data_IF_944526600004
#
_entry.id   IF_944526600004
#
_cell.length_a   1.000
_cell.length_b   1.000
_cell.length_c   1.000
_cell.angle_alpha   90.00
_cell.angle_beta   90.00
_cell.angle_gamma   90.00
#
_symmetry.space_group_name_H-M   'P 1'
#
loop_
_entity.id
_entity.type
_entity.pdbx_description
1 polymer ?
#
# COMPACT_ATOMS: atom_id res chain seq x y z
N UNK A 1 14.05 -17.72 -11.89
CA UNK A 1 14.34 -17.32 -10.38
C UNK A 1 12.85 -17.77 -9.86
N UNK A 2 13.08 -17.84 -8.67
CA UNK A 2 11.91 -18.96 -7.81
C UNK A 2 11.09 -17.23 -7.08
N UNK A 3 10.12 -17.14 -7.58
CA UNK A 3 9.50 -16.24 -6.94
C UNK A 3 8.68 -16.39 -5.84
N UNK A 4 8.71 -15.87 -4.39
CA UNK A 4 7.97 -15.94 -3.67
C UNK A 4 6.98 -14.69 -4.05
N UNK A 5 5.49 -15.06 -3.66
CA UNK A 5 4.49 -14.30 -3.86
C UNK A 5 3.94 -14.29 -2.14
N UNK A 6 3.60 -12.93 -2.10
CA UNK A 6 3.28 -13.20 -0.83
C UNK A 6 1.90 -12.02 -1.03
N UNK A 7 1.08 -12.57 -0.70
CA UNK A 7 -0.43 -11.55 -0.42
C UNK A 7 -0.87 -11.36 0.57
N UNK A 8 -1.79 -10.35 0.70
CA UNK A 8 -2.50 -9.85 2.11
C UNK A 8 -3.52 -9.27 2.07
N UNK A 9 -4.45 -9.17 2.79
CA UNK A 9 -5.69 -8.05 2.64
C UNK A 9 -5.22 -7.30 3.74
N UNK A 10 -5.58 -5.76 2.98
CA UNK A 10 -5.60 -4.36 3.60
C UNK A 10 -7.22 -4.02 4.23
N UNK A 11 -7.28 -4.29 5.31
CA UNK A 11 -8.65 -3.32 5.92
C UNK A 11 -8.25 -2.18 6.21
N UNK A 12 -9.16 -1.28 5.92
CA UNK A 12 -9.64 -0.32 5.88
C UNK A 12 -8.85 0.41 7.39
N UNK A 13 -9.22 -0.69 8.50
CA UNK A 13 -8.57 0.26 9.91
C UNK A 13 -7.10 -0.66 9.88
N UNK A 14 -6.12 -0.62 8.44
CA UNK A 14 -5.01 -0.97 8.39
C UNK A 14 -4.12 0.77 9.18
N UNK A 15 -2.82 0.40 9.72
CA UNK A 15 -2.06 1.70 10.30
C UNK A 15 -1.09 1.40 9.02
N UNK A 16 -0.53 2.61 8.89
CA UNK A 16 1.06 2.56 7.85
C UNK A 16 1.76 3.70 8.93
N UNK A 17 2.88 3.42 8.73
CA UNK A 17 3.24 4.29 9.83
C UNK A 17 4.93 4.23 8.64
N UNK A 18 5.64 5.68 9.11
CA UNK A 18 7.04 6.07 8.23
C UNK A 18 8.29 5.84 9.38
N UNK A 19 8.84 5.02 9.17
CA UNK A 19 9.90 4.96 10.61
C UNK A 19 11.54 5.75 10.07
N UNK A 20 12.25 6.73 9.80
CA UNK A 20 13.62 6.44 9.33
C UNK A 20 14.49 6.42 9.89
N UNK A 21 15.19 5.38 9.99
CA UNK A 21 16.66 5.04 10.03
C UNK A 21 17.91 5.82 9.98
N UNK A 22 18.68 7.01 10.37
CA UNK A 22 19.48 7.33 10.04
C UNK A 22 21.01 7.03 10.72
N UNK A 23 21.42 5.99 10.08
CA UNK A 23 22.73 5.20 10.13
C UNK A 23 23.48 6.23 9.05
N UNK A 24 25.10 6.60 9.36
CA UNK A 24 25.46 6.74 8.69
C UNK A 24 26.14 5.84 7.68
N UNK A 25 26.24 4.62 7.91
CA UNK A 25 26.52 3.77 6.33
C UNK A 25 25.91 3.15 5.88
N UNK A 26 24.44 3.49 6.32
CA UNK A 26 23.25 2.87 5.42
C UNK A 26 22.00 3.48 5.70
N UNK A 27 21.50 4.49 5.44
CA UNK A 27 20.83 4.82 5.77
C UNK A 27 19.20 4.62 5.07
N UNK A 28 17.93 4.23 5.82
CA UNK A 28 17.30 3.51 4.70
C UNK A 28 15.59 4.30 6.01
N UNK A 29 14.55 4.01 4.65
CA UNK A 29 13.40 4.14 5.56
C UNK A 29 12.83 2.77 5.80
N UNK A 30 11.84 2.66 6.94
CA UNK A 30 11.18 1.68 6.84
C UNK A 30 9.28 2.18 6.81
N UNK A 31 8.75 1.73 5.71
CA UNK A 31 7.19 1.72 5.74
C UNK A 31 6.48 0.46 6.00
N UNK A 32 5.95 0.33 7.35
CA UNK A 32 5.19 -0.29 7.86
C UNK A 32 3.76 -0.37 7.91
N UNK A 33 3.32 -1.28 7.53
CA UNK A 33 2.01 -1.84 7.21
C UNK A 33 1.53 -2.57 8.16
N UNK A 34 1.09 -2.09 9.30
CA UNK A 34 0.59 -2.77 11.16
C UNK A 34 -1.00 -3.07 10.61
N UNK A 35 -1.27 -4.43 10.13
CA UNK A 35 -2.14 -5.13 10.44
C UNK A 35 -2.36 -6.19 11.76
N UNK A 36 -3.45 -6.76 12.38
CA UNK A 36 -3.85 -7.21 13.54
C UNK A 36 -2.63 -7.90 14.07
N UNK A 37 -2.69 -8.99 12.85
CA UNK A 37 -1.60 -10.26 12.75
C UNK A 37 0.04 -10.32 12.64
N UNK A 38 0.00 -9.65 11.34
CA UNK A 38 1.40 -9.67 10.50
C UNK A 38 0.95 -8.13 10.26
N UNK A 39 3.00 -7.73 10.55
CA UNK A 39 3.20 -6.05 9.72
C UNK A 39 4.05 -6.64 8.74
N UNK A 40 3.99 -5.75 7.41
CA UNK A 40 4.65 -6.03 6.85
C UNK A 40 5.56 -4.76 6.47
N UNK A 41 7.44 -4.64 6.05
CA UNK A 41 7.77 -3.73 6.31
C UNK A 41 8.87 -3.55 5.20
N UNK A 42 8.73 -2.69 4.62
CA UNK A 42 9.05 -2.12 3.19
C UNK A 42 10.32 -1.43 3.50
N UNK A 43 11.58 -1.96 3.10
CA UNK A 43 12.86 -0.82 3.85
C UNK A 43 13.39 -0.32 2.15
N UNK A 44 13.41 1.06 2.15
CA UNK A 44 13.89 1.91 1.11
C UNK A 44 15.22 2.54 1.52
N UNK A 45 16.09 2.19 1.01
CA UNK A 45 17.74 3.16 0.93
C UNK A 45 17.15 4.02 0.34
N UNK A 46 18.37 5.21 0.65
CA UNK A 46 18.86 6.38 -0.04
C UNK A 46 19.07 6.25 -1.94
N UNK A 47 17.78 6.84 -2.45
CA UNK A 47 18.15 6.40 -3.93
C UNK A 47 16.65 6.01 -4.25
N UNK A 48 16.30 5.23 -3.47
CA UNK A 48 14.88 4.68 -4.04
C UNK A 48 13.76 5.50 -3.69
N UNK A 49 13.43 6.77 -3.72
CA UNK A 49 12.75 7.55 -3.63
C UNK A 49 11.73 7.69 -5.20
N UNK A 50 11.98 7.82 -5.97
CA UNK A 50 11.00 7.61 -6.95
C UNK A 50 10.57 5.91 -7.01
N UNK A 51 11.12 4.92 -6.81
CA UNK A 51 10.04 3.86 -6.67
C UNK A 51 9.19 4.03 -5.70
N UNK A 52 9.25 4.72 -4.51
CA UNK A 52 8.49 4.89 -3.45
C UNK A 52 7.63 6.15 -4.19
N UNK A 53 7.41 6.75 -4.82
CA UNK A 53 6.19 7.48 -5.88
C UNK A 53 6.07 7.07 -6.37
N UNK A 54 6.49 6.27 -7.42
CA UNK A 54 5.70 5.39 -8.16
C UNK A 54 4.30 4.19 -7.87
N UNK A 55 4.94 3.88 -6.50
CA UNK A 55 4.36 2.89 -5.44
C UNK A 55 3.01 4.04 -4.72
N UNK A 56 3.49 4.73 -4.46
CA UNK A 56 1.97 5.54 -3.88
C UNK A 56 1.16 6.14 -5.25
N UNK A 57 1.86 6.29 -6.46
CA UNK A 57 1.13 6.92 -7.57
C UNK A 57 -0.01 5.68 -7.60
N UNK A 58 0.68 4.54 -7.73
CA UNK A 58 -0.23 3.36 -8.11
C UNK A 58 -1.67 2.61 -7.01
N UNK A 59 -0.77 2.67 -6.05
CA UNK A 59 -1.85 2.63 -5.04
C UNK A 59 -3.11 3.72 -5.03
N UNK A 60 -2.83 4.92 -5.17
CA UNK A 60 -4.16 6.04 -5.29
C UNK A 60 -4.44 5.72 -6.64
N UNK A 61 -4.27 5.89 -7.75
CA UNK A 61 -4.94 4.55 -8.99
C UNK A 61 -6.04 3.40 -8.51
N UNK A 62 -5.37 2.45 -7.73
CA UNK A 62 -6.38 1.72 -7.27
C UNK A 62 -7.68 1.77 -6.56
N UNK A 63 -6.98 2.96 -5.06
CA UNK A 63 -8.32 3.35 -4.51
C UNK A 63 -9.51 4.21 -5.85
N UNK A 64 -8.87 5.01 -6.27
CA UNK A 64 -9.80 5.38 -7.46
C UNK A 64 -10.25 4.51 -8.15
N UNK A 65 -10.03 3.81 -8.42
CA UNK A 65 -10.65 2.58 -9.20
C UNK A 65 -11.50 1.63 -8.13
N UNK A 66 -11.26 1.68 -7.11
CA UNK A 66 -12.28 0.79 -6.08
C UNK A 66 -13.52 1.88 -5.74
N UNK A 67 -13.30 3.47 -5.86
CA UNK A 67 -13.66 3.90 -5.83
C UNK A 67 -15.25 4.20 -6.78
N UNK A 68 -14.98 3.79 -8.25
CA UNK A 68 -15.53 3.94 -8.92
C UNK A 68 -16.60 2.69 -9.02
N UNK A 69 -15.81 1.23 -8.83
CA UNK A 69 -16.48 0.29 -8.89
C UNK A 69 -17.73 -0.03 -7.68
N UNK A 70 -17.24 0.84 -6.82
CA UNK A 70 -18.32 0.93 -5.41
C UNK A 70 -19.42 1.79 -6.51
N UNK A 71 -19.27 2.78 -6.99
CA UNK A 71 -20.47 4.13 -7.37
C UNK A 71 -21.17 3.27 -8.44
N UNK A 72 -20.48 2.16 -9.17
CA UNK A 72 -21.26 1.30 -10.60
C UNK A 72 -22.47 0.01 -9.88
N UNK A 73 -21.69 -0.29 -8.39
CA UNK A 73 -22.34 -1.37 -7.65
C UNK A 73 -24.07 -0.83 -6.97
N UNK A 74 -23.86 0.12 -6.23
CA UNK A 74 -24.51 1.29 -5.80
C UNK A 74 -25.86 1.82 -6.96
N UNK A 75 -25.14 2.06 -8.22
CA UNK A 75 -26.03 2.44 -9.44
C UNK A 75 -26.79 1.56 -9.56
N UNK A 76 -26.41 0.22 -10.08
CA UNK A 76 -27.08 -1.07 -10.38
C UNK A 76 -27.99 -1.73 -9.44
N UNK A 77 -27.80 -1.39 -8.18
CA UNK A 77 -29.14 -1.97 -7.59
C UNK A 77 -30.23 -0.99 -7.55
N UNK A 78 -30.27 0.79 -7.49
CA UNK A 78 -31.18 1.26 -8.09
C UNK A 78 -32.01 1.06 -9.34
N UNK A 79 -31.48 0.48 -10.00
CA UNK A 79 -32.06 0.39 -11.23
C UNK A 79 -32.86 -1.16 -11.25
N UNK A 80 -32.92 -1.96 -10.14
CA UNK A 80 -34.28 -3.16 -10.11
C UNK A 80 -34.90 -2.90 -9.18
N UNK A 81 -35.25 -1.84 -8.31
CA UNK A 81 -36.17 -1.54 -7.78
C UNK A 81 -37.55 -1.48 -8.12
#
# INVERSE_FOLDING_TARGET
MRTLTVSGHIDPNTTFRVRPFPNTAHPFVSLEVEGTDITISLLASTGSADALRSLAAAATEAATTLDTLTADTGTQAADHG
#
